data_IF_307691704864
#
_entry.id   IF_307691704864
#
_cell.length_a   1.000
_cell.length_b   1.000
_cell.length_c   1.000
_cell.angle_alpha   90.00
_cell.angle_beta   90.00
_cell.angle_gamma   90.00
#
_symmetry.space_group_name_H-M   'P 1'
#
loop_
_entity.id
_entity.type
_entity.pdbx_description
1 polymer ?
#
# COMPACT_ATOMS: atom_id res chain seq x y z
N UNK A 1 8.12 -5.23 -0.30
CA UNK A 1 8.54 -5.21 1.18
C UNK A 1 10.08 -5.41 0.98
N UNK A 2 10.06 -4.27 2.12
CA UNK A 2 11.40 -3.34 2.40
C UNK A 2 12.53 -4.92 2.92
N UNK A 3 13.85 -5.10 2.80
CA UNK A 3 14.74 -5.64 3.66
C UNK A 3 15.50 -5.18 4.62
N UNK A 4 14.66 -4.04 4.94
CA UNK A 4 15.83 -3.51 6.49
C UNK A 4 14.61 -4.76 7.60
N UNK A 5 13.60 -5.49 7.33
CA UNK A 5 12.70 -5.84 8.19
C UNK A 5 11.54 -5.01 9.26
N UNK A 6 11.23 -3.88 8.35
CA UNK A 6 10.50 -3.04 8.95
C UNK A 6 8.89 -3.82 8.53
N UNK A 7 8.86 -4.64 7.64
CA UNK A 7 7.73 -5.54 7.33
C UNK A 7 8.11 -6.82 7.94
N UNK A 8 7.25 -7.41 8.73
CA UNK A 8 7.91 -8.35 9.18
C UNK A 8 7.19 -9.19 8.20
N UNK A 9 7.67 -10.64 7.76
CA UNK A 9 7.36 -11.51 6.52
C UNK A 9 6.78 -12.36 6.90
N UNK A 10 6.09 -12.98 8.21
CA UNK A 10 5.09 -13.12 9.21
C UNK A 10 3.78 -12.87 8.51
N UNK A 11 3.33 -12.11 7.69
CA UNK A 11 2.29 -11.32 7.70
C UNK A 11 2.13 -11.69 5.86
N UNK A 12 2.82 -12.08 5.42
CA UNK A 12 2.97 -13.04 3.74
C UNK A 12 2.03 -14.01 3.41
N UNK A 13 2.19 -14.86 4.91
CA UNK A 13 0.96 -15.60 4.38
C UNK A 13 -0.76 -15.16 4.56
N UNK A 14 -1.15 -14.43 5.70
CA UNK A 14 -2.13 -13.98 5.77
C UNK A 14 -2.33 -13.47 4.77
N UNK A 15 -1.60 -12.33 3.83
CA UNK A 15 -1.85 -11.35 2.20
C UNK A 15 -1.78 -12.77 1.38
N UNK A 16 -1.46 -13.31 1.29
CA UNK A 16 -1.84 -14.49 0.49
C UNK A 16 -2.94 -15.30 0.37
N UNK A 17 -3.49 -15.46 1.77
CA UNK A 17 -4.80 -16.00 2.53
C UNK A 17 -5.74 -15.06 1.61
N UNK A 18 -5.91 -13.91 2.00
CA UNK A 18 -6.64 -12.84 1.91
C UNK A 18 -7.04 -12.78 0.63
N UNK A 19 -5.40 -12.74 -0.33
CA UNK A 19 -5.54 -12.32 -1.97
C UNK A 19 -6.78 -13.51 -2.33
N UNK A 20 -6.60 -15.07 -1.66
CA UNK A 20 -7.33 -15.99 -2.54
C UNK A 20 -8.76 -15.58 -1.92
N UNK A 21 -9.01 -15.71 -0.84
CA UNK A 21 -10.51 -15.29 -0.16
C UNK A 21 -11.68 -14.24 -1.43
N UNK A 22 -11.16 -13.96 -2.45
CA UNK A 22 -12.54 -12.82 -2.88
C UNK A 22 -11.39 -12.22 -4.29
N UNK A 23 -10.27 -13.15 -4.74
CA UNK A 23 -9.33 -13.13 -5.54
C UNK A 23 -9.26 -11.50 -5.73
N UNK A 24 -8.07 -11.15 -5.24
CA UNK A 24 -8.54 -9.45 -5.04
C UNK A 24 -6.75 -9.17 -5.95
N UNK A 25 -6.74 -8.30 -6.66
CA UNK A 25 -5.72 -8.07 -7.94
C UNK A 25 -4.67 -7.26 -6.59
N UNK A 26 -4.97 -6.39 -5.73
CA UNK A 26 -3.76 -5.93 -4.87
C UNK A 26 -4.30 -6.27 -3.43
N UNK A 27 -3.31 -6.92 -1.94
CA UNK A 27 -3.68 -7.01 -1.17
C UNK A 27 -2.46 -5.87 -0.50
N UNK A 28 -2.38 -5.04 0.23
CA UNK A 28 -1.76 -4.06 1.28
C UNK A 28 -2.20 -3.98 2.54
N UNK A 29 -0.12 -3.92 2.91
CA UNK A 29 -0.43 -4.24 4.36
C UNK A 29 -0.66 -2.56 5.22
N UNK A 30 -1.58 -2.67 6.65
CA UNK A 30 -1.67 -1.07 6.63
C UNK A 30 -1.08 -0.70 8.12
N UNK A 31 -0.74 0.13 8.28
CA UNK A 31 -0.37 0.76 9.81
C UNK A 31 -1.80 1.61 10.53
N UNK A 32 -2.90 2.12 9.70
CA UNK A 32 -3.51 2.47 10.08
C UNK A 32 -4.92 2.26 9.60
N UNK A 33 -5.22 0.80 10.04
CA UNK A 33 -6.79 -0.06 10.01
C UNK A 33 -6.49 -0.80 10.48
N UNK A 34 -7.16 -1.74 11.47
CA UNK A 34 -7.47 -3.12 11.91
C UNK A 34 -6.23 -2.87 13.23
N UNK A 35 -5.92 -3.92 13.52
CA UNK A 35 -4.95 -4.78 14.29
C UNK A 35 -3.07 -3.78 13.81
N UNK A 36 -3.14 -2.89 12.97
CA UNK A 36 -2.06 -2.17 12.15
C UNK A 36 -1.34 -1.18 13.14
N UNK A 37 -0.08 -1.24 12.78
CA UNK A 37 0.48 -0.19 14.10
C UNK A 37 1.97 0.10 13.41
N UNK A 38 2.70 0.99 13.75
CA UNK A 38 4.32 1.43 14.29
C UNK A 38 4.67 1.51 15.28
N UNK A 39 6.00 0.59 15.60
CA UNK A 39 6.51 0.82 16.68
C UNK A 39 8.20 1.92 16.53
N UNK A 40 8.35 2.32 17.48
CA UNK A 40 9.88 3.12 17.86
C UNK A 40 9.34 4.71 17.31
N UNK A 41 8.27 4.58 16.74
CA UNK A 41 7.73 6.19 15.87
C UNK A 41 7.43 7.10 17.35
N UNK A 42 7.79 8.59 17.61
CA UNK A 42 7.25 9.21 18.53
C UNK A 42 6.23 9.92 17.95
N UNK A 43 5.13 10.94 18.86
CA UNK A 43 3.73 11.19 18.64
C UNK A 43 4.13 11.99 17.47
N UNK A 44 5.15 13.03 17.09
CA UNK A 44 5.15 13.89 15.96
C UNK A 44 5.16 13.65 15.08
N UNK A 45 5.85 12.71 14.13
CA UNK A 45 6.15 11.52 13.06
C UNK A 45 4.82 10.78 13.07
N UNK A 46 4.21 9.83 14.11
CA UNK A 46 2.76 9.90 13.75
C UNK A 46 1.58 10.86 13.35
N UNK A 47 1.59 11.90 13.83
CA UNK A 47 0.70 12.71 13.14
C UNK A 47 1.43 13.36 12.25
N UNK A 48 2.12 13.86 11.77
CA UNK A 48 2.93 13.87 10.33
C UNK A 48 2.09 12.69 9.48
N UNK A 49 2.50 11.37 9.68
CA UNK A 49 2.59 10.35 8.85
C UNK A 49 0.84 10.74 8.54
N UNK A 50 0.25 9.94 9.77
CA UNK A 50 -1.50 9.94 8.89
C UNK A 50 -1.74 11.56 9.06
N UNK A 51 -1.89 12.55 8.91
CA UNK A 51 -1.94 13.82 8.02
C UNK A 51 -1.47 13.72 6.75
N UNK A 52 -0.48 13.42 6.27
CA UNK A 52 -0.24 13.06 4.90
C UNK A 52 -0.73 12.16 4.61
N UNK A 53 -0.95 11.13 4.66
CA UNK A 53 -2.39 10.29 4.44
C UNK A 53 -3.09 10.42 3.89
N UNK A 54 -3.76 11.01 5.19
CA UNK A 54 -5.25 11.70 5.05
C UNK A 54 -5.59 12.32 3.63
N UNK A 55 -4.58 13.46 3.59
CA UNK A 55 -4.46 14.61 2.87
C UNK A 55 -4.36 13.52 1.71
N UNK A 56 -3.61 12.57 1.20
CA UNK A 56 -3.41 12.01 0.01
C UNK A 56 -4.38 11.27 -0.10
N UNK A 57 -5.04 10.18 0.83
CA UNK A 57 -6.47 9.34 0.64
C UNK A 57 -7.64 10.16 -0.15
N UNK A 58 -7.80 11.64 0.57
CA UNK A 58 -8.67 12.62 -0.16
C UNK A 58 -8.81 13.02 -1.23
N UNK A 59 -7.28 13.60 -1.62
CA UNK A 59 -7.15 14.10 -2.83
C UNK A 59 -6.82 13.00 -3.89
N UNK A 60 -6.61 11.87 -3.87
CA UNK A 60 -6.21 10.74 -4.88
C UNK A 60 -7.21 9.94 -5.01
N UNK A 61 -8.03 9.76 -3.48
CA UNK A 61 -9.10 8.65 -4.15
C UNK A 61 -8.49 7.01 -4.39
N UNK A 62 -7.29 6.38 -3.91
CA UNK A 62 -6.94 4.92 -3.94
C UNK A 62 -8.10 4.32 -3.86
N UNK A 63 -8.61 4.56 -2.14
CA UNK A 63 -9.53 3.50 -1.79
C UNK A 63 -8.55 2.54 -1.16
N UNK A 64 -7.31 3.18 -0.07
CA UNK A 64 -6.47 2.40 0.61
C UNK A 64 -6.28 3.08 1.83
N UNK A 65 -6.05 2.57 2.76
CA UNK A 65 -5.70 2.94 3.98
C UNK A 65 -5.04 3.47 4.31
N UNK A 66 -3.37 3.11 3.61
CA UNK A 66 -2.01 3.15 3.70
C UNK A 66 -1.64 3.30 2.64
N UNK A 67 -1.46 4.54 1.73
CA UNK A 67 -1.09 4.99 0.63
C UNK A 67 0.85 5.05 -0.17
N UNK A 68 1.22 5.51 1.78
CA UNK A 68 2.65 6.06 2.07
C UNK A 68 3.56 4.36 1.67
N UNK A 69 2.69 3.33 2.45
CA UNK A 69 3.39 1.73 2.66
C UNK A 69 3.89 1.26 1.27
N UNK A 70 4.41 0.43 1.59
CA UNK A 70 5.10 -0.21 0.44
C UNK A 70 4.77 -1.73 0.01
N UNK A 71 4.36 -2.44 1.55
CA UNK A 71 4.22 -3.58 1.77
C UNK A 71 3.07 -3.80 1.21
N UNK A 72 2.83 -4.81 -0.37
CA UNK A 72 1.89 -4.78 -0.96
C UNK A 72 2.29 -6.50 -1.79
N UNK A 73 0.84 -7.10 -2.14
CA UNK A 73 0.96 -8.46 -2.73
C UNK A 73 0.39 -8.08 -3.84
N UNK A 74 1.10 -8.39 -5.20
CA UNK A 74 0.14 -8.17 -6.59
C UNK A 74 -0.07 -9.31 -7.31
N UNK A 75 -1.10 -9.27 -7.79
CA UNK A 75 -1.31 -10.41 -9.25
C UNK A 75 -0.36 -10.01 -10.35
N UNK A 76 0.89 -10.99 -10.43
CA UNK A 76 1.71 -10.74 -11.59
C UNK A 76 0.99 -9.85 -13.20
N UNK A 77 0.02 -10.00 -13.51
CA UNK A 77 -0.49 -9.50 -14.89
C UNK A 77 -1.12 -7.91 -14.37
N UNK A 78 -1.48 -7.32 -13.21
CA UNK A 78 -2.11 -6.68 -12.57
C UNK A 78 -0.66 -5.15 -12.39
N UNK A 79 0.36 -6.04 -11.72
CA UNK A 79 1.78 -5.26 -11.41
C UNK A 79 2.32 -5.03 -12.77
N UNK A 80 2.25 -5.88 -13.92
CA UNK A 80 2.68 -5.62 -15.29
C UNK A 80 2.26 -4.74 -15.94
N UNK A 81 0.91 -4.63 -15.62
CA UNK A 81 -0.37 -3.30 -16.43
C UNK A 81 0.50 -1.98 -15.75
N UNK A 82 0.61 -1.75 -14.64
CA UNK A 82 0.19 -0.72 -13.80
C UNK A 82 1.90 -0.11 -14.10
N UNK A 83 2.83 -1.08 -13.61
CA UNK A 83 4.28 -0.12 -13.80
C UNK A 83 4.06 0.20 -15.31
N UNK A 84 3.87 -0.37 -16.30
CA UNK A 84 3.94 0.19 -17.62
C UNK A 84 3.51 1.56 -17.78
N UNK A 85 2.52 1.53 -16.78
CA UNK A 85 1.78 2.87 -17.12
C UNK A 85 1.89 3.97 -16.42
N UNK A 86 2.88 3.36 -15.17
CA UNK A 86 3.61 4.15 -14.33
C UNK A 86 4.73 5.85 -14.78
N UNK A 87 4.74 6.59 -14.38
CA UNK A 87 5.56 7.61 -14.86
C UNK A 87 6.87 7.95 -13.79
N UNK A 88 6.01 8.08 -12.70
CA UNK A 88 7.26 8.68 -11.40
C UNK A 88 8.03 8.10 -11.11
N UNK A 89 9.15 8.53 -10.76
CA UNK A 89 10.48 8.24 -10.37
C UNK A 89 10.94 8.32 -8.79
N UNK A 90 11.56 7.69 -8.13
CA UNK A 90 11.86 7.51 -6.61
C UNK A 90 10.75 7.01 -6.17
N UNK A 91 10.62 7.80 -4.88
CA UNK A 91 9.49 7.05 -3.92
C UNK A 91 7.98 6.94 -4.31
N UNK A 92 7.43 8.31 -4.86
CA UNK A 92 6.40 8.74 -5.34
C UNK A 92 5.62 7.82 -6.32
N UNK A 93 6.15 7.02 -7.21
CA UNK A 93 6.11 5.79 -7.94
C UNK A 93 5.11 4.95 -7.04
N UNK A 94 5.19 4.51 -5.76
CA UNK A 94 4.43 3.78 -4.62
C UNK A 94 3.39 4.66 -4.92
N UNK A 95 2.91 5.53 -5.02
CA UNK A 95 1.41 6.30 -4.67
C UNK A 95 0.89 6.18 -5.76
N UNK A 96 1.23 6.37 -6.72
CA UNK A 96 1.05 6.49 -8.57
C UNK A 96 0.47 5.09 -9.00
N UNK A 97 1.52 3.87 -8.19
CA UNK A 97 0.44 2.84 -8.51
C UNK A 97 -0.35 2.59 -8.48
N UNK A 98 -0.92 2.91 -7.21
CA UNK A 98 -1.70 2.23 -6.44
C UNK A 98 -3.20 3.53 -6.82
N UNK A 99 -3.19 4.63 -7.59
CA UNK A 99 -3.79 5.69 -8.55
C UNK A 99 -4.33 5.37 -9.44
N UNK A 100 -3.23 4.98 -10.56
CA UNK A 100 -3.68 4.21 -11.44
C UNK A 100 -4.05 2.58 -11.50
N UNK A 101 -3.71 1.84 -10.30
CA UNK A 101 -4.75 0.64 -10.62
C UNK A 101 -5.74 0.76 -10.15
N UNK A 102 -6.56 1.92 -9.13
CA UNK A 102 -7.67 2.24 -8.55
C UNK A 102 -8.34 2.56 -9.92
N UNK A 103 -8.00 3.86 -10.91
CA UNK A 103 -8.75 3.73 -11.87
C UNK A 103 -8.56 3.15 -13.67
N UNK A 104 -7.75 2.02 -12.91
CA UNK A 104 -7.95 0.75 -14.04
C UNK A 104 -8.79 0.08 -13.48
N UNK A 105 -9.64 -0.22 -12.34
CA UNK A 105 -10.81 -0.58 -11.93
C UNK A 105 -10.02 -2.36 -10.92
N UNK A 106 -8.98 -2.20 -10.57
CA UNK A 106 -8.47 -2.94 -9.87
C UNK A 106 -8.82 -2.92 -8.34
N UNK A 107 -8.85 -4.41 -7.64
CA UNK A 107 -9.74 -4.28 -6.64
C UNK A 107 -8.49 -4.60 -5.53
#
# INVERSE_FOLDING_TARGET
>A
MDADFSHHPKFIPQMVARQREADYDIVTGTRYAGDGGVYGWDLKRKFVSRGANLFADTVLRPGVSDLTGSFRLYKKTVLQKVISSTESKGYTFQMEMMVRAKGMGCT
#
